data_IF_127400421129
#
_entry.id   IF_127400421129
#
_cell.length_a   1.000
_cell.length_b   1.000
_cell.length_c   1.000
_cell.angle_alpha   90.00
_cell.angle_beta   90.00
_cell.angle_gamma   90.00
#
_symmetry.space_group_name_H-M   'P 1'
#
loop_
_entity.id
_entity.type
_entity.pdbx_description
1 polymer ?
#
# COMPACT_ATOMS: atom_id res chain seq x y z
N UNK A 1 13.35 -19.64 -7.20
CA UNK A 1 12.65 -18.43 -5.86
C UNK A 1 12.36 -17.63 -5.46
N UNK A 2 12.03 -16.65 -5.60
CA UNK A 2 12.18 -15.61 -5.29
C UNK A 2 12.44 -15.12 -3.67
N UNK A 3 13.52 -14.54 -3.26
CA UNK A 3 13.72 -14.27 -1.89
C UNK A 3 12.65 -13.99 -1.34
N UNK A 4 12.61 -14.23 0.35
CA UNK A 4 11.47 -13.50 0.65
C UNK A 4 11.15 -11.80 0.83
N UNK A 5 11.90 -11.48 0.98
CA UNK A 5 12.45 -10.00 0.69
C UNK A 5 11.54 -9.80 -0.44
N UNK A 6 11.87 -10.59 -1.54
CA UNK A 6 11.36 -9.65 -2.74
C UNK A 6 9.77 -10.60 -3.33
N UNK A 7 9.37 -11.59 -2.81
CA UNK A 7 7.82 -11.89 -1.86
C UNK A 7 6.84 -10.91 -1.55
N UNK A 8 7.70 -10.27 -0.77
CA UNK A 8 7.14 -9.24 0.54
C UNK A 8 6.70 -7.85 -0.20
N UNK A 9 8.02 -7.73 -1.19
CA UNK A 9 8.06 -6.45 -2.10
C UNK A 9 6.36 -6.52 -2.85
N UNK A 10 6.50 -7.78 -3.37
CA UNK A 10 5.48 -7.86 -4.08
C UNK A 10 3.78 -8.00 -4.08
N UNK A 11 4.00 -8.29 -2.61
CA UNK A 11 2.62 -8.32 -2.01
C UNK A 11 2.37 -6.93 -1.54
N UNK A 12 3.65 -6.24 -1.23
CA UNK A 12 3.76 -4.54 -1.19
C UNK A 12 3.21 -3.86 -2.11
N UNK A 13 3.12 -4.47 -3.54
CA UNK A 13 3.04 -3.50 -4.55
C UNK A 13 1.48 -3.94 -5.09
N UNK A 14 1.43 -4.61 -4.96
CA UNK A 14 -0.16 -5.78 -4.84
C UNK A 14 -1.34 -4.78 -4.09
N UNK A 15 -0.99 -4.80 -3.23
CA UNK A 15 -1.60 -3.89 -1.76
C UNK A 15 -1.60 -2.67 -2.25
N UNK A 16 -0.57 -2.11 -2.74
CA UNK A 16 -0.66 -0.56 -2.84
C UNK A 16 -1.77 -0.13 -4.28
N UNK A 17 -1.75 -1.48 -5.30
CA UNK A 17 -2.47 -1.37 -6.29
C UNK A 17 -3.82 -1.36 -6.10
N UNK A 18 -4.41 -2.18 -4.79
CA UNK A 18 -5.99 -2.53 -4.42
C UNK A 18 -6.13 -1.08 -3.49
N UNK A 19 -5.01 -0.61 -2.89
CA UNK A 19 -5.63 0.60 -2.32
C UNK A 19 -5.98 1.96 -3.15
N UNK A 20 -5.44 2.15 -4.34
CA UNK A 20 -5.36 2.74 -5.35
C UNK A 20 -7.17 2.55 -6.13
N UNK A 21 -7.22 1.49 -6.69
CA UNK A 21 -8.37 0.90 -6.52
C UNK A 21 -9.83 1.14 -5.65
N UNK A 22 -9.46 0.56 -4.41
CA UNK A 22 -10.34 1.52 -3.42
C UNK A 22 -10.57 2.80 -3.23
N UNK A 23 -9.28 3.22 -3.30
CA UNK A 23 -9.61 5.02 -3.27
C UNK A 23 -10.20 5.83 -4.42
N UNK A 24 -10.19 4.86 -5.67
CA UNK A 24 -11.11 5.22 -6.66
C UNK A 24 -12.44 5.23 -6.75
N UNK A 25 -12.69 3.80 -6.16
CA UNK A 25 -14.39 3.71 -6.16
C UNK A 25 -14.70 4.29 -4.97
N UNK A 26 -14.11 4.76 -3.78
CA UNK A 26 -14.99 5.40 -2.90
C UNK A 26 -15.21 6.53 -3.15
N UNK A 27 -14.47 7.55 -4.36
CA UNK A 27 -14.75 8.58 -4.73
C UNK A 27 -16.44 8.34 -5.58
N UNK A 28 -16.57 7.76 -6.15
CA UNK A 28 -17.83 6.78 -7.18
C UNK A 28 -18.91 6.52 -6.47
N UNK A 29 -18.84 6.07 -5.06
CA UNK A 29 -19.46 5.58 -4.49
C UNK A 29 -20.97 6.41 -4.00
N UNK A 30 -22.13 6.24 -4.74
CA UNK A 30 -23.27 6.60 -4.26
C UNK A 30 -23.59 6.85 -2.57
N UNK A 31 -23.58 5.23 -1.89
CA UNK A 31 -23.95 5.34 -1.27
C UNK A 31 -23.11 5.41 0.60
N UNK A 32 -21.87 6.27 0.19
CA UNK A 32 -21.47 6.38 1.12
C UNK A 32 -21.79 7.79 1.26
N UNK A 33 -21.47 8.72 2.51
CA UNK A 33 -21.75 10.83 3.16
C UNK A 33 -20.35 10.29 2.59
N UNK A 34 -20.13 12.06 2.69
CA UNK A 34 -19.06 12.90 2.26
C UNK A 34 -17.84 12.42 3.53
N UNK A 35 -18.53 11.93 5.32
CA UNK A 35 -17.68 12.13 5.54
C UNK A 35 -17.11 10.33 5.65
N UNK A 36 -17.38 9.49 5.78
CA UNK A 36 -17.32 8.06 5.59
C UNK A 36 -16.47 7.61 4.34
N UNK A 37 -16.93 8.90 3.34
CA UNK A 37 -15.29 8.64 2.48
C UNK A 37 -14.08 9.05 2.80
N UNK A 38 -14.09 10.09 3.54
CA UNK A 38 -13.29 10.43 3.89
C UNK A 38 -12.42 9.60 4.99
N UNK A 39 -13.01 9.50 6.00
CA UNK A 39 -12.83 8.29 7.15
C UNK A 39 -11.77 6.99 6.23
N UNK A 40 -12.37 6.76 5.19
CA UNK A 40 -12.01 5.26 4.43
C UNK A 40 -10.86 6.21 3.34
N UNK A 41 -10.80 6.62 3.36
CA UNK A 41 -9.17 7.68 2.68
C UNK A 41 -8.38 7.80 2.98
N UNK A 42 -8.48 8.31 4.33
CA UNK A 42 -7.63 8.74 5.96
C UNK A 42 -7.10 6.89 6.07
N UNK A 43 -8.08 5.85 5.98
CA UNK A 43 -7.61 4.85 6.51
C UNK A 43 -6.50 3.98 5.54
N UNK A 44 -6.74 4.22 4.37
CA UNK A 44 -6.44 4.13 2.90
C UNK A 44 -4.72 4.65 2.90
N UNK A 45 -4.52 5.77 2.79
CA UNK A 45 -3.51 6.78 3.68
C UNK A 45 -2.56 6.22 4.70
N UNK A 46 -2.83 6.06 5.66
CA UNK A 46 -2.06 5.43 6.54
C UNK A 46 -1.50 4.08 6.08
N UNK A 47 -2.56 3.18 5.57
CA UNK A 47 -1.80 1.73 4.63
C UNK A 47 -0.57 1.96 4.29
N UNK A 48 -0.93 3.05 3.49
CA UNK A 48 0.02 3.29 2.28
C UNK A 48 1.02 3.81 2.92
N UNK A 49 1.33 4.50 3.80
CA UNK A 49 2.65 5.15 4.37
C UNK A 49 2.77 3.89 5.09
N UNK A 50 2.32 2.93 6.13
CA UNK A 50 2.91 2.17 6.34
C UNK A 50 3.74 0.98 5.42
N UNK A 51 3.10 0.75 4.22
CA UNK A 51 3.53 -0.56 3.71
C UNK A 51 4.58 0.39 2.57
N UNK A 52 4.96 2.19 2.00
CA UNK A 52 5.70 2.37 1.76
C UNK A 52 7.01 2.75 2.59
N UNK A 53 6.98 2.93 3.73
CA UNK A 53 7.83 2.58 4.76
C UNK A 53 8.44 1.19 4.79
N UNK A 54 7.64 -0.07 4.96
CA UNK A 54 8.16 -1.47 4.61
C UNK A 54 9.02 -1.66 3.82
N UNK A 55 8.20 -1.31 2.50
CA UNK A 55 9.31 -1.39 1.41
C UNK A 55 10.61 -1.00 1.56
N UNK A 56 10.86 0.02 1.66
CA UNK A 56 11.87 1.29 2.13
C UNK A 56 13.06 0.58 2.59
N UNK A 57 12.29 0.01 4.33
CA UNK A 57 13.70 -0.69 4.94
C UNK A 57 13.97 -2.10 4.06
N UNK A 58 13.24 -2.76 3.35
CA UNK A 58 13.29 -3.91 2.47
C UNK A 58 14.12 -3.92 1.73
N UNK A 59 14.39 -2.44 1.23
CA UNK A 59 15.19 -1.80 -0.20
C UNK A 59 16.47 -1.48 0.61
N UNK A 60 16.23 -0.82 1.47
CA UNK A 60 17.72 -0.48 2.28
C UNK A 60 18.47 -1.73 2.95
N UNK A 61 17.89 -3.12 2.90
CA UNK A 61 18.24 -4.04 3.29
C UNK A 61 18.95 -4.75 2.48
N UNK A 62 18.58 -4.67 1.21
CA UNK A 62 18.94 -5.23 -0.19
C UNK A 62 20.48 -4.56 -0.76
N UNK A 63 20.24 -2.92 -0.88
CA UNK A 63 21.53 -2.49 -1.24
C UNK A 63 22.33 -1.61 0.02
N UNK A 64 22.13 -2.69 1.04
CA UNK A 64 23.22 -2.40 1.88
C UNK A 64 24.03 -3.78 1.81
N UNK A 65 23.71 -4.52 1.40
CA UNK A 65 24.25 -5.72 1.30
C UNK A 65 24.32 -6.31 -0.34
N UNK A 66 24.68 -5.57 -1.13
CA UNK A 66 24.77 -6.56 -2.75
C UNK A 66 25.21 -8.01 -2.69
N UNK A 67 24.48 -8.60 -2.59
CA UNK A 67 25.07 -10.33 -3.00
C UNK A 67 25.94 -10.43 -4.34
#
# INVERSE_FOLDING_TARGET
>A
MLSTDNQRISEIFERLAEIAAKTSELTSNPNLSPAQKQAACDSYFREHDQLTTEALKIFKKITKNPR
#
